data_IF_703813344409
#
_entry.id   IF_703813344409
#
_cell.length_a   1.000
_cell.length_b   1.000
_cell.length_c   1.000
_cell.angle_alpha   90.00
_cell.angle_beta   90.00
_cell.angle_gamma   90.00
#
_symmetry.space_group_name_H-M   'P 1'
#
loop_
_entity.id
_entity.type
_entity.pdbx_description
1 polymer ?
#
# COMPACT_ATOMS: atom_id res chain seq x y z
N UNK A 1 -3.19 22.65 -4.67
CA UNK A 1 -4.76 22.52 -4.25
C UNK A 1 -4.36 21.98 -3.16
N UNK A 2 -5.19 21.94 -1.53
CA UNK A 2 -5.16 21.49 -0.62
C UNK A 2 -5.21 19.74 -0.77
N UNK A 3 -6.15 19.61 -1.38
CA UNK A 3 -6.27 18.17 -2.17
C UNK A 3 -5.57 17.10 -2.25
N UNK A 4 -4.15 17.70 -3.50
CA UNK A 4 -3.24 17.41 -3.21
C UNK A 4 -2.21 16.81 -2.59
N UNK A 5 -2.19 17.18 -1.51
CA UNK A 5 -1.24 16.88 -0.38
C UNK A 5 -1.96 15.79 0.64
N UNK A 6 -3.27 16.06 0.73
CA UNK A 6 -4.05 14.73 1.19
C UNK A 6 -4.20 13.49 0.52
N UNK A 7 -4.12 13.66 -0.49
CA UNK A 7 -4.48 12.37 -1.41
C UNK A 7 -2.60 11.76 -1.96
N UNK A 8 -1.78 12.73 -1.48
CA UNK A 8 -0.30 12.47 -1.62
C UNK A 8 0.66 11.81 -0.16
N UNK A 9 -0.16 12.30 0.71
CA UNK A 9 -0.35 11.22 2.08
C UNK A 9 -0.45 10.36 2.03
N UNK A 10 -1.97 10.13 1.70
CA UNK A 10 -2.87 8.96 2.03
C UNK A 10 -2.16 7.65 0.99
N UNK A 11 -1.98 7.92 -0.14
CA UNK A 11 -1.31 7.19 -1.44
C UNK A 11 0.52 6.73 -0.59
N UNK A 12 0.97 7.45 0.32
CA UNK A 12 2.16 7.15 -0.02
C UNK A 12 2.37 6.47 1.39
N UNK A 13 1.50 6.65 2.96
CA UNK A 13 1.25 6.01 3.91
C UNK A 13 0.90 4.20 3.46
N UNK A 14 -0.03 3.83 2.50
CA UNK A 14 -0.68 3.25 2.32
C UNK A 14 0.58 2.22 1.18
N UNK A 15 1.53 2.40 0.40
CA UNK A 15 2.21 2.33 -0.46
C UNK A 15 3.53 1.42 0.75
N UNK A 16 3.35 2.35 1.90
CA UNK A 16 4.81 1.78 3.53
C UNK A 16 3.82 0.82 4.01
N UNK A 17 2.93 -0.18 3.39
CA UNK A 17 1.85 -1.40 4.56
C UNK A 17 1.35 -0.59 5.29
N UNK A 18 0.94 0.40 5.57
CA UNK A 18 -0.20 1.15 6.54
C UNK A 18 -1.61 0.68 6.21
N UNK A 19 -2.26 0.03 7.07
CA UNK A 19 -3.13 -0.54 7.07
C UNK A 19 -4.75 0.31 6.87
N UNK A 20 -5.06 0.03 5.45
CA UNK A 20 -6.78 0.50 4.51
C UNK A 20 -7.53 1.17 5.60
N UNK A 21 -7.82 0.67 6.82
CA UNK A 21 -8.72 0.75 7.74
C UNK A 21 -8.06 2.24 8.73
N UNK A 22 -6.51 2.24 9.17
CA UNK A 22 -6.05 3.38 10.10
C UNK A 22 -6.01 4.70 8.91
N UNK A 23 -5.53 4.25 7.71
CA UNK A 23 -5.80 5.42 6.83
C UNK A 23 -7.14 5.87 6.64
N UNK A 24 -7.78 5.25 6.93
CA UNK A 24 -9.30 6.05 6.48
C UNK A 24 -9.89 6.51 7.93
N UNK A 25 -9.63 6.12 8.94
CA UNK A 25 -9.80 6.50 10.46
C UNK A 25 -8.89 8.19 10.37
N UNK A 26 -7.35 8.14 10.09
CA UNK A 26 -7.16 9.59 9.85
C UNK A 26 -7.53 10.13 9.01
N UNK A 27 -7.77 10.24 7.70
CA UNK A 27 -8.50 10.93 6.85
C UNK A 27 -9.90 11.07 7.26
N UNK A 28 -10.33 10.31 8.27
CA UNK A 28 -12.11 11.21 9.16
C UNK A 28 -12.84 10.33 7.61
N UNK A 29 -12.74 9.38 7.21
CA UNK A 29 -13.61 8.93 6.01
C UNK A 29 -14.41 7.82 6.83
N UNK A 30 -15.89 8.23 6.81
CA UNK A 30 -16.91 7.65 7.71
C UNK A 30 -16.97 5.93 7.08
N UNK A 31 -16.69 5.76 5.65
CA UNK A 31 -16.54 4.34 4.62
C UNK A 31 -15.42 3.96 4.32
N UNK A 32 -14.83 3.04 4.76
CA UNK A 32 -12.96 2.52 4.58
C UNK A 32 -13.18 2.64 2.93
N UNK A 33 -14.28 2.22 1.93
CA UNK A 33 -14.69 2.51 0.39
C UNK A 33 -14.25 3.63 -0.08
N UNK A 34 -14.46 4.64 0.62
CA UNK A 34 -14.06 5.88 -0.13
C UNK A 34 -12.22 6.03 -0.01
N UNK A 35 -11.15 5.49 1.13
CA UNK A 35 -10.07 5.34 0.98
C UNK A 35 -9.78 4.45 0.50
N UNK A 36 -10.57 3.51 -0.20
CA UNK A 36 -10.22 2.04 -1.15
C UNK A 36 -9.76 2.75 -2.36
N UNK A 37 -11.26 3.45 -2.90
CA UNK A 37 -11.71 4.26 -4.23
C UNK A 37 -10.67 5.29 -4.74
N UNK A 38 -10.41 6.26 -3.81
CA UNK A 38 -9.88 7.19 -4.12
C UNK A 38 -8.26 6.87 -3.86
N UNK A 39 -7.74 5.89 -3.30
CA UNK A 39 -6.32 6.01 -3.40
C UNK A 39 -5.63 4.97 -3.78
N UNK A 40 -6.33 3.42 -3.98
CA UNK A 40 -5.90 2.45 -4.13
C UNK A 40 -6.33 1.97 -5.41
N UNK A 41 -5.48 1.59 -6.40
CA UNK A 41 -5.67 1.13 -7.67
C UNK A 41 -5.15 -0.09 -8.23
N UNK A 42 -5.98 -1.01 -8.84
CA UNK A 42 -4.77 -2.21 -8.45
C UNK A 42 -4.71 -2.73 -10.49
N UNK A 43 -4.18 -2.29 -10.92
CA UNK A 43 -3.47 -3.07 -12.14
C UNK A 43 -2.93 -4.39 -12.21
N UNK A 44 -3.13 -5.15 -13.37
CA UNK A 44 -2.62 -6.32 -13.72
C UNK A 44 -0.87 -6.37 -13.56
N UNK A 45 -0.04 -5.27 -13.43
CA UNK A 45 1.29 -4.82 -13.74
C UNK A 45 1.67 -5.08 -11.67
N UNK A 46 0.52 -3.84 -11.72
CA UNK A 46 1.16 -3.87 -9.99
C UNK A 46 0.68 -4.95 -8.83
N UNK A 47 -0.03 -6.15 -9.68
CA UNK A 47 -0.29 -7.33 -8.48
C UNK A 47 1.23 -8.66 -9.27
N UNK A 48 1.57 -8.46 -10.64
CA UNK A 48 2.68 -8.64 -10.80
C UNK A 48 4.19 -8.14 -10.11
N UNK A 49 4.43 -6.97 -9.95
CA UNK A 49 4.98 -6.29 -8.79
C UNK A 49 5.34 -6.96 -7.29
N UNK A 50 3.47 -6.73 -7.35
CA UNK A 50 3.99 -7.62 -6.21
C UNK A 50 4.30 -8.73 -5.45
N UNK A 51 4.13 -9.75 -6.33
CA UNK A 51 4.57 -11.10 -6.11
C UNK A 51 5.82 -11.46 -6.54
N UNK A 52 6.47 -10.25 -7.33
CA UNK A 52 8.09 -10.86 -7.73
C UNK A 52 8.89 -9.56 -6.61
N UNK A 53 8.60 -8.95 -5.53
CA UNK A 53 8.67 -8.28 -4.24
C UNK A 53 8.82 -9.20 -3.16
N UNK A 54 7.62 -9.93 -3.31
CA UNK A 54 7.10 -11.09 -2.23
C UNK A 54 8.28 -12.48 -2.36
N UNK A 55 8.57 -12.86 -3.86
CA UNK A 55 9.63 -13.65 -4.11
C UNK A 55 10.64 -13.53 -3.95
N UNK A 56 11.24 -12.60 -4.40
CA UNK A 56 12.97 -11.83 -3.83
C UNK A 56 13.03 -11.54 -2.43
N UNK A 57 11.93 -11.30 -1.90
CA UNK A 57 12.59 -10.94 0.24
C UNK A 57 12.54 -12.64 0.66
N UNK A 58 11.65 -13.44 -0.35
CA UNK A 58 11.71 -14.91 0.41
C UNK A 58 13.14 -15.67 0.35
N UNK A 59 13.25 -15.41 -0.85
CA UNK A 59 14.37 -16.42 -1.67
C UNK A 59 15.99 -14.89 -0.38
N UNK A 60 15.94 -13.83 -0.35
CA UNK A 60 16.74 -13.69 0.91
C UNK A 60 16.70 -14.01 1.73
N UNK A 61 15.55 -13.65 2.74
CA UNK A 61 15.32 -14.75 3.77
C UNK A 61 15.74 -16.06 3.69
N UNK A 62 15.27 -16.79 3.26
CA UNK A 62 16.03 -18.25 2.86
C UNK A 62 17.86 -18.47 2.92
N UNK A 63 18.31 -17.72 1.90
CA UNK A 63 19.92 -17.18 2.12
C UNK A 63 20.41 -16.89 3.39
N UNK A 64 20.29 -15.83 3.93
CA UNK A 64 20.22 -15.16 5.10
C UNK A 64 19.97 -16.67 6.47
N UNK A 65 19.29 -17.47 6.50
CA UNK A 65 19.18 -18.49 6.88
C UNK A 65 20.33 -19.67 6.77
N UNK A 66 20.65 -19.76 5.80
CA UNK A 66 21.43 -20.85 5.31
C UNK A 66 22.79 -20.42 5.40
N UNK A 67 23.53 -19.17 5.40
CA UNK A 67 24.85 -18.42 5.34
C UNK A 67 24.75 -18.33 7.10
#
# INVERSE_FOLDING_TARGET
>A
RFYDLRGSYATKILKNGVEIRDVANILEHRNIETTENYYISSSKESRKEACDIFDNLTKSKIIDKIV
#
